data_IF_072157278454
#
_entry.id   IF_072157278454
#
_cell.length_a   1.000
_cell.length_b   1.000
_cell.length_c   1.000
_cell.angle_alpha   90.00
_cell.angle_beta   90.00
_cell.angle_gamma   90.00
#
_symmetry.space_group_name_H-M   'P 1'
#
loop_
_entity.id
_entity.type
_entity.pdbx_description
1 polymer ?
#
# COMPACT_ATOMS: atom_id res chain seq x y z
N UNK A 1 35.30 7.33 22.16
CA UNK A 1 33.72 7.74 22.00
C UNK A 1 33.06 6.26 21.28
N UNK A 2 32.27 5.56 22.29
CA UNK A 2 31.77 3.90 21.09
C UNK A 2 30.96 4.74 20.12
N UNK A 3 31.15 3.66 18.84
CA UNK A 3 30.43 4.10 17.81
C UNK A 3 29.60 3.47 17.42
N UNK A 4 28.27 3.51 16.78
CA UNK A 4 27.12 2.54 16.48
C UNK A 4 27.87 1.16 15.36
N UNK A 5 27.25 0.20 15.64
CA UNK A 5 27.27 -0.81 14.74
C UNK A 5 26.66 -0.60 13.50
N UNK A 6 25.96 0.10 13.38
CA UNK A 6 25.24 -0.01 12.15
C UNK A 6 24.29 1.57 12.16
N UNK A 7 24.48 2.49 10.98
CA UNK A 7 23.87 3.54 10.63
C UNK A 7 22.81 3.98 11.17
N UNK A 8 22.48 5.61 11.95
CA UNK A 8 21.08 5.72 12.56
C UNK A 8 20.16 5.55 11.42
N UNK A 9 20.13 5.67 10.30
CA UNK A 9 19.18 5.65 9.30
C UNK A 9 18.93 4.23 8.03
N UNK A 10 19.70 3.38 8.84
CA UNK A 10 19.64 1.67 8.66
C UNK A 10 18.72 0.94 9.63
N UNK A 11 17.96 1.80 10.92
CA UNK A 11 17.47 1.03 12.13
C UNK A 11 16.29 0.81 11.87
N UNK A 12 15.62 1.51 10.92
CA UNK A 12 14.33 1.54 10.61
C UNK A 12 14.46 -0.02 9.46
N UNK A 13 15.11 0.19 8.56
CA UNK A 13 15.23 -1.17 7.87
C UNK A 13 15.80 -2.50 8.40
N UNK A 14 16.29 -2.50 10.05
CA UNK A 14 16.43 -3.10 10.27
C UNK A 14 15.60 -4.06 11.41
N UNK A 15 14.37 -2.75 11.90
CA UNK A 15 13.15 -3.35 12.55
C UNK A 15 12.25 -4.29 11.51
N UNK A 16 12.16 -3.41 9.91
CA UNK A 16 11.78 -4.21 9.24
C UNK A 16 12.14 -5.91 8.61
N UNK A 17 13.82 -6.34 9.81
CA UNK A 17 13.93 -7.50 9.42
C UNK A 17 13.82 -8.63 10.66
N UNK A 18 13.09 -7.65 11.45
CA UNK A 18 13.15 -8.37 13.65
C UNK A 18 11.66 -8.44 13.55
N UNK A 19 10.98 -9.64 14.47
CA UNK A 19 10.37 -9.54 15.14
C UNK A 19 9.19 -9.76 14.27
N UNK A 20 7.43 -9.48 14.75
CA UNK A 20 6.54 -9.64 13.68
C UNK A 20 6.72 -8.90 12.25
N UNK A 21 7.43 -7.63 11.94
CA UNK A 21 7.65 -7.47 11.18
C UNK A 21 8.33 -8.23 10.01
N UNK A 22 9.29 -8.95 10.60
CA UNK A 22 9.75 -9.83 9.07
C UNK A 22 8.70 -11.06 8.86
N UNK A 23 7.87 -11.25 9.43
CA UNK A 23 6.73 -11.99 9.19
C UNK A 23 5.50 -11.35 8.32
N UNK A 24 5.50 -10.35 7.69
CA UNK A 24 4.71 -9.56 7.17
C UNK A 24 4.85 -10.29 5.76
N UNK A 25 4.00 -10.28 5.03
CA UNK A 25 3.87 -10.67 3.48
C UNK A 25 5.40 -9.86 2.51
N UNK A 26 6.11 -10.62 2.00
CA UNK A 26 7.07 -9.88 0.93
C UNK A 26 6.60 -9.05 -0.04
N UNK A 27 5.25 -9.40 -0.64
CA UNK A 27 4.87 -8.11 -1.51
C UNK A 27 4.80 -6.54 -0.76
N UNK A 28 4.48 -6.57 0.20
CA UNK A 28 3.71 -5.07 1.08
C UNK A 28 5.51 -5.24 1.74
N UNK A 29 6.09 -5.49 2.01
CA UNK A 29 7.63 -5.17 2.74
C UNK A 29 8.19 -4.55 1.05
N UNK A 30 8.00 -5.13 -0.07
CA UNK A 30 9.10 -5.07 -1.37
C UNK A 30 8.15 -3.27 -1.58
N UNK A 31 6.56 -2.71 -1.54
CA UNK A 31 6.01 -1.78 -1.97
C UNK A 31 6.49 -0.61 -0.87
N UNK A 32 7.39 -1.07 0.69
CA UNK A 32 7.91 -0.06 1.61
C UNK A 32 9.06 0.18 1.44
N UNK A 33 10.11 -1.06 0.69
CA UNK A 33 11.60 -0.48 0.43
C UNK A 33 11.41 0.14 -1.33
N UNK A 34 10.41 0.45 -1.73
CA UNK A 34 10.48 0.89 -3.22
C UNK A 34 10.07 2.58 -2.71
N UNK A 35 11.36 2.97 -2.79
CA UNK A 35 10.97 4.61 -3.30
C UNK A 35 11.17 5.30 -4.07
N UNK A 36 9.78 4.72 -4.65
CA UNK A 36 9.99 5.69 -6.28
C UNK A 36 9.61 7.18 -6.13
N UNK A 37 10.29 8.01 -6.81
CA UNK A 37 9.92 9.70 -7.20
C UNK A 37 8.59 9.89 -7.38
N UNK A 38 7.51 10.71 -6.69
CA UNK A 38 6.80 11.53 -7.19
C UNK A 38 6.70 11.87 -8.75
N UNK A 39 5.60 11.85 -9.20
CA UNK A 39 5.44 12.71 -10.50
C UNK A 39 5.48 14.12 -10.09
N UNK A 40 6.06 14.92 -10.93
CA UNK A 40 6.28 16.80 -10.18
C UNK A 40 5.38 16.94 -10.87
N UNK A 41 4.36 18.53 -9.23
CA UNK A 41 3.32 19.19 -9.44
C UNK A 41 3.74 20.80 -9.25
N UNK A 42 4.85 20.99 -8.36
CA UNK A 42 5.25 22.32 -8.15
C UNK A 42 6.15 23.08 -8.58
N UNK A 43 7.03 22.02 -9.92
CA UNK A 43 8.27 22.33 -10.53
C UNK A 43 7.78 21.79 -12.05
N UNK A 44 8.41 21.89 -12.62
CA UNK A 44 8.68 21.72 -14.22
C UNK A 44 9.69 21.04 -14.36
N UNK A 45 9.94 19.76 -14.18
CA UNK A 45 10.77 18.99 -14.78
C UNK A 45 11.61 19.72 -16.35
N UNK A 46 13.03 19.09 -16.20
CA UNK A 46 13.83 19.89 -17.35
C UNK A 46 13.56 18.88 -18.48
N UNK A 47 13.19 17.64 -18.78
CA UNK A 47 12.75 16.85 -19.67
C UNK A 47 14.14 15.89 -20.58
N UNK A 48 15.27 16.78 -20.46
CA UNK A 48 16.57 16.41 -20.55
C UNK A 48 17.59 16.08 -19.88
N UNK A 49 18.40 14.92 -19.84
CA UNK A 49 19.81 14.97 -18.75
C UNK A 49 20.52 15.93 -18.91
N UNK A 50 20.90 16.46 -20.00
CA UNK A 50 21.75 17.55 -20.47
C UNK A 50 21.36 18.70 -20.69
N UNK A 51 22.43 20.00 -20.41
CA UNK A 51 21.73 21.25 -21.34
C UNK A 51 22.88 21.87 -21.53
N UNK A 52 22.70 22.48 -22.64
CA UNK A 52 24.19 23.79 -22.90
C UNK A 52 23.81 24.61 -22.57
N UNK A 53 25.09 25.23 -21.51
CA UNK A 53 25.11 26.08 -20.50
C UNK A 53 25.81 27.40 -21.46
N UNK A 54 24.05 28.67 -21.18
CA UNK A 54 24.43 29.52 -22.36
C UNK A 54 25.48 30.21 -22.02
N UNK A 55 26.43 30.99 -20.94
CA UNK A 55 27.58 31.06 -20.66
C UNK A 55 28.52 30.65 -21.53
N UNK A 56 29.15 29.10 -21.36
CA UNK A 56 30.33 28.79 -21.51
C UNK A 56 29.82 27.75 -22.89
N UNK A 57 28.92 27.69 -23.59
CA UNK A 57 28.19 26.99 -24.11
C UNK A 57 28.99 25.31 -24.37
N UNK A 58 29.41 24.81 -22.93
CA UNK A 58 29.61 23.80 -22.80
C UNK A 58 28.34 23.22 -22.17
N UNK A 59 28.11 21.75 -22.54
CA UNK A 59 27.06 20.47 -21.68
C UNK A 59 26.93 20.18 -20.95
N UNK A 60 26.52 20.17 -19.70
CA UNK A 60 26.00 20.05 -18.09
C UNK A 60 25.09 18.59 -17.95
N UNK A 61 25.13 18.14 -16.94
CA UNK A 61 24.24 17.44 -16.67
C UNK A 61 23.67 18.16 -15.64
N UNK A 62 21.80 18.02 -15.85
CA UNK A 62 20.96 19.04 -15.25
C UNK A 62 19.98 17.78 -14.39
N UNK A 63 19.57 18.24 -13.44
CA UNK A 63 18.77 17.16 -12.35
C UNK A 63 17.68 17.63 -12.14
N UNK A 64 16.51 16.74 -11.57
CA UNK A 64 15.02 17.36 -11.61
C UNK A 64 14.98 17.32 -9.82
N UNK A 65 15.40 18.11 -9.47
CA UNK A 65 15.26 17.98 -7.90
C UNK A 65 13.39 18.64 -6.68
N UNK A 66 13.00 17.61 -6.34
CA UNK A 66 11.66 17.93 -6.08
C UNK A 66 11.72 18.77 -5.16
N UNK A 67 10.49 19.82 -4.57
CA UNK A 67 10.23 20.80 -4.44
C UNK A 67 9.86 19.95 -2.70
N UNK A 68 10.23 19.82 -1.88
CA UNK A 68 9.76 19.54 0.12
C UNK A 68 8.06 20.07 -0.10
N UNK A 69 7.26 18.86 0.10
CA UNK A 69 5.63 19.70 -0.23
C UNK A 69 5.53 18.90 1.45
N UNK A 70 5.04 19.88 2.26
CA UNK A 70 3.92 19.14 3.59
C UNK A 70 2.63 19.25 3.30
N UNK A 71 1.75 17.98 4.18
CA UNK A 71 1.15 17.52 3.64
C UNK A 71 0.59 17.54 5.07
N UNK A 72 -0.82 18.23 5.25
CA UNK A 72 -1.19 18.61 6.31
C UNK A 72 -2.60 17.42 6.80
N UNK A 73 -2.94 17.02 7.76
CA UNK A 73 -3.55 16.12 8.21
C UNK A 73 -5.15 15.56 7.39
N UNK A 74 -5.48 17.14 7.24
CA UNK A 74 -6.83 17.32 6.34
C UNK A 74 -6.93 16.52 4.59
N UNK A 75 -5.30 16.45 4.43
CA UNK A 75 -4.61 16.02 2.88
C UNK A 75 -4.74 14.24 3.00
N UNK A 76 -4.81 13.96 4.33
CA UNK A 76 -5.08 12.86 3.91
C UNK A 76 -6.90 11.85 4.27
N UNK A 77 -7.29 12.66 4.38
CA UNK A 77 -8.89 12.72 4.71
C UNK A 77 -9.72 13.28 2.85
N UNK A 78 -9.27 13.61 2.44
CA UNK A 78 -9.49 14.23 0.70
C UNK A 78 -7.97 14.23 -0.53
N UNK A 79 -8.52 14.20 -1.33
CA UNK A 79 -8.12 13.89 -2.37
C UNK A 79 -7.31 14.80 -3.20
N UNK A 80 -6.26 15.33 -2.80
CA UNK A 80 -5.31 16.47 -3.50
C UNK A 80 -4.46 16.25 -4.57
N UNK A 81 -4.66 15.23 -4.90
CA UNK A 81 -3.56 15.08 -6.32
C UNK A 81 -2.23 15.40 -6.31
N UNK A 82 -1.43 15.04 -5.27
CA UNK A 82 0.34 15.41 -5.01
C UNK A 82 0.14 16.83 -5.04
N UNK A 83 -0.93 17.66 -4.52
CA UNK A 83 -0.38 19.11 -4.44
C UNK A 83 -0.66 19.43 -2.95
N UNK A 84 0.26 19.83 -2.22
CA UNK A 84 0.63 19.65 -0.75
C UNK A 84 0.76 21.75 -0.31
N UNK A 85 1.40 21.97 1.01
CA UNK A 85 1.29 23.31 1.36
C UNK A 85 2.96 23.06 1.05
N UNK A 86 3.68 24.42 0.29
CA UNK A 86 5.06 24.85 0.20
C UNK A 86 5.39 25.51 1.34
N UNK A 87 6.29 25.26 2.02
CA UNK A 87 6.88 26.05 2.66
C UNK A 87 8.16 26.47 2.89
N UNK A 88 8.23 28.22 2.05
CA UNK A 88 9.62 28.21 1.41
C UNK A 88 9.82 29.91 1.97
N UNK A 89 10.92 30.76 1.12
CA UNK A 89 11.07 32.12 1.09
C UNK A 89 10.86 32.86 -0.13
N UNK A 90 10.21 33.66 -0.14
CA UNK A 90 10.45 34.75 -1.23
C UNK A 90 11.39 35.96 -1.01
N UNK A 91 11.96 36.61 -1.82
CA UNK A 91 12.69 38.14 -1.85
C UNK A 91 11.64 39.10 -2.21
N UNK A 92 11.31 40.00 -1.47
CA UNK A 92 10.77 41.15 -1.36
C UNK A 92 10.84 41.90 -3.29
N UNK A 93 9.89 42.21 -4.13
CA UNK A 93 10.02 42.94 -5.33
C UNK A 93 10.96 41.72 -6.48
N UNK A 94 10.56 40.32 -5.89
CA UNK A 94 11.19 39.47 -6.50
C UNK A 94 13.17 39.79 -6.64
N UNK A 95 13.84 40.58 -5.99
CA UNK A 95 14.70 41.13 -6.06
C UNK A 95 15.31 41.06 -5.08
N UNK A 96 16.90 39.78 -5.75
CA UNK A 96 18.00 39.30 -4.46
C UNK A 96 18.10 40.49 -3.46
N UNK A 97 18.52 41.26 -3.94
CA UNK A 97 18.95 42.40 -3.36
C UNK A 97 18.49 42.97 -2.13
N UNK A 98 16.87 42.95 -2.12
CA UNK A 98 15.59 42.97 -1.09
C UNK A 98 15.82 42.43 -0.18
N UNK A 99 14.72 42.25 0.51
CA UNK A 99 14.57 41.22 2.23
C UNK A 99 13.93 40.20 1.88
N UNK A 100 14.58 39.09 2.23
CA UNK A 100 14.05 37.99 2.30
C UNK A 100 12.86 37.66 3.48
N UNK A 101 11.24 37.04 2.72
CA UNK A 101 10.28 36.79 3.41
C UNK A 101 9.82 35.42 3.76
N UNK A 102 9.26 34.94 4.91
CA UNK A 102 8.53 33.69 4.70
C UNK A 102 7.89 34.00 4.13
N UNK A 103 7.35 32.56 3.25
CA UNK A 103 6.01 32.81 2.38
C UNK A 103 5.34 31.12 2.49
N UNK A 104 4.11 30.69 2.66
CA UNK A 104 3.20 30.00 2.17
C UNK A 104 2.55 29.80 1.15
N UNK A 105 2.54 28.55 0.45
CA UNK A 105 1.47 28.48 -0.58
C UNK A 105 0.94 27.31 -0.01
N UNK A 106 -0.69 27.80 -0.31
CA UNK A 106 -1.91 26.79 -0.25
C UNK A 106 -2.54 26.22 -1.36
N UNK A 107 -2.55 25.22 -1.75
CA UNK A 107 -3.98 24.79 -2.90
C UNK A 107 -4.93 25.39 -2.58
N UNK A 108 -5.43 25.38 -3.61
CA UNK A 108 -7.17 25.57 -3.32
C UNK A 108 -8.19 24.30 -3.84
N UNK A 109 -9.03 24.36 -2.29
CA UNK A 109 -9.80 23.60 -2.06
C UNK A 109 -11.23 23.54 -2.31
N UNK A 110 -11.64 22.55 -2.75
CA UNK A 110 -13.16 22.54 -3.03
C UNK A 110 -13.88 21.23 -2.41
N UNK A 111 -15.19 21.29 -1.88
CA UNK A 111 -15.70 20.03 -1.20
C UNK A 111 -17.02 19.43 -3.01
N UNK A 112 -16.60 18.53 -3.01
CA UNK A 112 -17.50 17.85 -4.44
C UNK A 112 -17.92 16.71 -4.48
N UNK A 113 -18.83 15.96 -4.45
CA UNK A 113 -19.27 14.40 -4.79
C UNK A 113 -18.73 13.54 -6.19
N UNK A 114 -18.41 12.84 -5.36
CA UNK A 114 -17.85 11.70 -6.68
C UNK A 114 -18.62 10.34 -6.17
N UNK A 115 -19.19 10.14 -7.59
CA UNK A 115 -19.57 8.71 -7.46
C UNK A 115 -18.46 7.51 -7.99
N UNK A 116 -18.33 6.21 -6.59
CA UNK A 116 -17.69 4.87 -7.70
C UNK A 116 -18.71 4.22 -7.81
N UNK A 117 -18.40 3.44 -9.49
CA UNK A 117 -19.10 2.12 -10.20
C UNK A 117 -18.82 1.16 -9.43
N UNK A 118 -17.90 0.78 -9.10
CA UNK A 118 -17.11 -0.76 -8.23
C UNK A 118 -17.51 -0.71 -7.10
N UNK A 119 -17.49 1.04 -5.80
CA UNK A 119 -18.67 0.89 -4.99
C UNK A 119 -19.61 1.23 -4.81
N UNK A 120 -20.40 1.56 -6.01
CA UNK A 120 -21.93 2.34 -6.13
C UNK A 120 -21.74 2.65 -5.22
N UNK A 121 -21.74 3.80 -4.64
CA UNK A 121 -21.53 5.15 -3.71
C UNK A 121 -20.85 6.40 -4.05
N UNK A 122 -21.76 7.22 -3.37
CA UNK A 122 -21.45 8.59 -3.98
C UNK A 122 -20.36 8.64 -2.14
N UNK A 123 -19.45 10.19 -2.64
CA UNK A 123 -18.67 10.58 -1.53
C UNK A 123 -18.54 11.66 -2.09
N UNK A 124 -18.77 12.39 -0.54
CA UNK A 124 -18.28 13.86 -0.25
C UNK A 124 -17.11 13.92 0.59
N UNK A 125 -16.05 14.49 -0.79
CA UNK A 125 -14.38 14.32 -0.70
C UNK A 125 -13.87 16.11 -0.97
N UNK A 126 -13.00 16.09 -0.12
CA UNK A 126 -12.12 17.74 -0.49
C UNK A 126 -11.38 17.19 -1.54
N UNK A 127 -11.54 18.19 -2.30
CA UNK A 127 -10.34 18.01 -3.65
C UNK A 127 -9.80 19.09 -4.34
N UNK A 128 -8.70 19.21 -5.08
CA UNK A 128 -8.07 19.99 -5.36
C UNK A 128 -8.58 20.21 -7.32
N UNK A 129 -8.26 21.45 -7.84
CA UNK A 129 -9.05 21.43 -9.46
C UNK A 129 -7.71 20.42 -10.05
N UNK A 130 -6.57 20.50 -9.80
CA UNK A 130 -5.86 19.25 -10.39
C UNK A 130 -6.30 17.76 -10.00
N UNK A 131 -6.89 17.59 -9.23
CA UNK A 131 -7.74 16.21 -8.96
C UNK A 131 -8.72 15.98 -9.89
N UNK A 132 -9.46 16.92 -9.89
CA UNK A 132 -10.55 17.07 -11.01
C UNK A 132 -9.70 16.84 -12.76
N UNK A 133 -8.80 17.70 -13.19
CA UNK A 133 -8.32 17.58 -14.34
C UNK A 133 -7.78 16.02 -14.59
N UNK A 134 -7.39 15.47 -13.08
CA UNK A 134 -6.62 14.30 -13.04
C UNK A 134 -8.04 12.69 -13.61
N UNK A 135 -8.59 13.47 -12.74
CA UNK A 135 -10.09 11.97 -13.38
C UNK A 135 -10.52 12.07 -14.28
N UNK A 136 -10.74 13.14 -15.16
CA UNK A 136 -11.33 13.51 -16.21
C UNK A 136 -10.08 13.19 -17.02
N UNK A 137 -8.83 13.06 -17.52
CA UNK A 137 -8.03 12.15 -17.85
C UNK A 137 -7.87 10.83 -17.84
N UNK A 138 -8.05 10.54 -16.71
CA UNK A 138 -8.17 8.89 -16.47
C UNK A 138 -9.52 8.57 -16.73
N UNK A 139 -10.72 9.46 -17.59
CA UNK A 139 -11.46 8.85 -17.94
C UNK A 139 -12.51 8.31 -16.72
N UNK A 140 -12.48 8.73 -15.36
CA UNK A 140 -13.39 8.36 -14.07
C UNK A 140 -12.94 8.23 -13.34
N UNK A 141 -13.15 8.65 -11.98
CA UNK A 141 -12.91 8.77 -10.54
C UNK A 141 -12.18 7.07 -10.08
N UNK A 142 -13.00 6.18 -10.30
CA UNK A 142 -12.24 4.39 -10.32
C UNK A 142 -10.41 4.43 -10.82
N UNK A 143 -10.95 4.68 -12.17
CA UNK A 143 -9.74 4.42 -13.03
C UNK A 143 -8.70 5.35 -12.83
N UNK A 144 -8.84 6.97 -12.21
CA UNK A 144 -7.68 7.28 -11.70
C UNK A 144 -7.22 6.75 -9.93
N UNK A 145 -8.01 6.08 -9.19
CA UNK A 145 -7.51 5.74 -7.87
C UNK A 145 -6.87 4.33 -8.06
N UNK A 146 -7.21 3.64 -9.37
CA UNK A 146 -6.83 2.39 -9.84
C UNK A 146 -5.29 2.40 -10.66
N UNK A 147 -5.48 3.45 -10.87
CA UNK A 147 -3.68 3.77 -11.82
C UNK A 147 -3.11 4.71 -11.35
N UNK A 148 -3.61 5.37 -10.08
CA UNK A 148 -2.60 6.59 -9.54
C UNK A 148 -1.48 5.43 -8.69
N UNK A 149 -0.13 5.83 -8.67
CA UNK A 149 0.42 5.07 -7.57
C UNK A 149 0.44 5.59 -5.94
N UNK A 150 1.03 5.25 -5.21
CA UNK A 150 0.63 5.44 -3.68
C UNK A 150 1.57 6.78 -3.65
N UNK A 151 2.18 7.16 -4.10
CA UNK A 151 3.14 8.36 -4.08
C UNK A 151 2.75 9.44 -4.87
N UNK A 152 2.15 9.21 -5.35
CA UNK A 152 1.26 10.30 -6.05
C UNK A 152 -0.18 10.70 -5.59
N UNK A 153 -0.61 9.98 -5.24
CA UNK A 153 -2.45 9.51 -4.51
C UNK A 153 -2.05 10.71 -3.05
N UNK A 154 -1.25 10.51 -2.66
CA UNK A 154 -0.31 11.10 -1.55
C UNK A 154 -1.88 11.60 -0.47
N UNK A 155 -2.40 10.24 -0.31
CA UNK A 155 -3.67 10.26 0.64
C UNK A 155 -4.15 8.98 1.46
N UNK A 156 -4.13 8.81 2.36
CA UNK A 156 -5.05 7.63 3.25
C UNK A 156 -6.18 7.10 2.82
N UNK A 157 -7.14 7.97 3.28
CA UNK A 157 -8.53 8.07 1.99
C UNK A 157 -8.01 7.48 0.94
N UNK A 158 -7.60 8.00 0.30
CA UNK A 158 -7.67 7.22 -1.37
C UNK A 158 -7.02 5.61 -1.64
N UNK A 159 -6.02 5.41 -0.46
CA UNK A 159 -5.56 4.43 -0.20
C UNK A 159 -6.11 3.41 -0.12
N UNK A 160 -7.29 3.61 1.01
CA UNK A 160 -8.32 3.31 1.67
C UNK A 160 -9.44 2.60 0.25
N UNK A 161 -9.80 3.69 -0.55
CA UNK A 161 -10.71 3.42 -1.26
C UNK A 161 -9.99 2.32 -2.63
N UNK A 162 -8.55 2.73 -3.04
CA UNK A 162 -7.90 1.90 -3.94
C UNK A 162 -8.36 0.21 -2.98
N UNK A 163 -7.95 0.04 -2.17
CA UNK A 163 -7.98 -1.28 -1.18
C UNK A 163 -9.08 -2.00 -1.49
N UNK A 164 -10.36 -1.16 -1.18
CA UNK A 164 -11.89 -1.53 -0.99
C UNK A 164 -12.02 -1.64 -2.60
N UNK A 165 -12.03 -0.76 -3.57
CA UNK A 165 -12.05 -1.55 -5.06
C UNK A 165 -11.17 -2.50 -5.27
N UNK A 166 -10.18 -3.27 -4.98
CA UNK A 166 -9.33 -4.11 -5.48
C UNK A 166 -9.88 -5.54 -5.00
N UNK A 167 -10.28 -5.80 -3.83
CA UNK A 167 -10.90 -6.71 -2.65
C UNK A 167 -11.94 -7.11 -3.94
N UNK A 168 -13.25 -5.71 -4.01
CA UNK A 168 -13.93 -5.85 -4.84
C UNK A 168 -14.13 -6.68 -5.97
N UNK A 169 -13.25 -6.18 -6.86
CA UNK A 169 -12.92 -7.13 -8.18
C UNK A 169 -12.05 -8.41 -7.93
N UNK A 170 -11.33 -8.38 -6.80
CA UNK A 170 -10.72 -9.84 -6.34
C UNK A 170 -12.10 -11.02 -6.00
N UNK A 171 -12.76 -10.60 -5.47
CA UNK A 171 -13.92 -11.59 -4.67
C UNK A 171 -15.32 -11.32 -5.84
N UNK A 172 -15.61 -10.58 -6.64
CA UNK A 172 -16.33 -10.82 -7.68
C UNK A 172 -17.57 -10.45 -6.81
N UNK A 173 -17.87 -9.89 -6.06
CA UNK A 173 -18.63 -9.62 -4.49
C UNK A 173 -20.35 -9.38 -5.60
N UNK A 174 -21.07 -10.92 -5.75
CA UNK A 174 -22.55 -10.67 -5.90
C UNK A 174 -23.62 -9.62 -5.44
N UNK A 175 -22.61 -8.98 -4.45
CA UNK A 175 -23.95 -7.75 -3.39
C UNK A 175 -23.86 -6.52 -4.64
N UNK A 176 -23.30 -6.31 -5.64
CA UNK A 176 -22.94 -4.98 -6.71
C UNK A 176 -23.68 -5.34 -7.64
N UNK A 177 -24.89 -4.35 -7.70
CA UNK A 177 -26.28 -4.15 -8.05
C UNK A 177 -26.79 -5.48 -8.26
N UNK A 178 -27.85 -6.13 -7.53
CA UNK A 178 -28.19 -7.67 -7.12
C UNK A 178 -29.22 -7.28 -7.79
N UNK A 179 -30.34 -6.67 -8.80
CA UNK A 179 -31.41 -6.38 -9.66
C UNK A 179 -30.48 -6.98 -11.19
N UNK A 180 -29.37 -6.27 -11.33
CA UNK A 180 -28.74 -6.31 -12.67
C UNK A 180 -27.94 -7.33 -12.95
N UNK A 181 -27.30 -8.54 -12.96
CA UNK A 181 -26.24 -8.65 -13.39
C UNK A 181 -25.39 -8.87 -14.88
N UNK A 182 -26.27 -8.09 -15.58
CA UNK A 182 -25.36 -7.87 -17.06
C UNK A 182 -24.50 -6.47 -16.93
N UNK A 183 -24.61 -5.59 -16.18
CA UNK A 183 -24.08 -3.92 -15.52
C UNK A 183 -23.50 -4.71 -14.93
N UNK A 184 -23.12 -5.28 -13.45
CA UNK A 184 -22.25 -6.24 -12.80
C UNK A 184 -21.01 -6.77 -14.26
N UNK A 185 -21.69 -7.46 -14.46
CA UNK A 185 -20.32 -7.77 -15.32
C UNK A 185 -19.86 -7.07 -16.58
N UNK A 186 -21.01 -6.08 -17.30
CA UNK A 186 -19.89 -4.96 -18.08
C UNK A 186 -18.97 -4.31 -16.94
N UNK A 187 -19.42 -3.70 -15.48
CA UNK A 187 -18.29 -2.87 -14.62
C UNK A 187 -17.16 -3.60 -14.58
N UNK A 188 -17.12 -5.50 -14.01
CA UNK A 188 -16.05 -6.20 -13.87
C UNK A 188 -14.90 -6.25 -15.32
N UNK A 189 -15.75 -6.42 -16.10
CA UNK A 189 -14.58 -6.31 -17.90
C UNK A 189 -14.34 -5.29 -17.87
N UNK A 190 -14.72 -3.94 -17.67
CA UNK A 190 -13.93 -2.55 -17.44
C UNK A 190 -12.99 -2.73 -17.02
N UNK A 191 -12.96 -3.32 -15.73
CA UNK A 191 -11.89 -2.92 -14.39
C UNK A 191 -10.68 -4.34 -14.72
N UNK A 192 -11.24 -5.20 -15.80
CA UNK A 192 -10.43 -6.29 -15.62
C UNK A 192 -8.65 -6.51 -15.40
N UNK A 193 -8.51 -4.90 -15.68
CA UNK A 193 -6.76 -5.31 -16.22
C UNK A 193 -5.98 -4.98 -14.92
N UNK A 194 -7.01 -4.64 -13.55
CA UNK A 194 -6.25 -4.41 -12.57
C UNK A 194 -7.18 -5.54 -11.25
N UNK A 195 -7.33 -6.44 -11.85
CA UNK A 195 -7.68 -7.53 -10.99
C UNK A 195 -6.22 -7.97 -10.26
N UNK A 196 -6.20 -8.50 -9.29
CA UNK A 196 -5.04 -8.50 -8.07
C UNK A 196 -5.43 -9.72 -7.57
N UNK A 197 -4.79 -10.57 -6.68
CA UNK A 197 -5.16 -11.73 -5.97
C UNK A 197 -5.83 -11.04 -4.54
N UNK A 198 -6.74 -11.47 -4.23
CA UNK A 198 -7.28 -11.43 -2.54
C UNK A 198 -6.25 -10.74 -1.80
N UNK A 199 -5.63 -12.08 -1.62
CA UNK A 199 -4.00 -11.97 -0.32
C UNK A 199 -3.11 -11.00 -0.38
N UNK A 200 -3.33 -10.03 -2.02
CA UNK A 200 -2.45 -9.31 -2.23
C UNK A 200 -3.01 -8.03 -1.89
N UNK A 201 -4.06 -7.81 -2.52
CA UNK A 201 -5.20 -6.52 -2.16
C UNK A 201 -5.81 -6.39 -1.08
N UNK A 202 -5.07 -6.98 0.29
CA UNK A 202 -5.58 -6.78 1.27
C UNK A 202 -4.98 -6.30 1.75
N UNK A 203 -3.56 -5.92 1.60
CA UNK A 203 -2.45 -5.31 2.28
C UNK A 203 -2.03 -3.70 1.53
N UNK A 204 -2.95 -3.74 0.61
CA UNK A 204 -2.52 -2.34 -0.29
C UNK A 204 -2.91 -1.26 0.68
N UNK A 205 -1.99 -0.38 0.69
CA UNK A 205 -2.60 1.04 1.31
C UNK A 205 -2.29 0.90 2.62
N UNK A 206 -2.03 0.07 3.36
CA UNK A 206 -1.94 -0.23 5.11
C UNK A 206 -0.53 0.57 5.66
N UNK A 207 -0.74 1.33 6.25
CA UNK A 207 0.46 1.80 7.17
C UNK A 207 0.84 0.07 7.84
N UNK A 208 2.34 0.49 8.17
CA UNK A 208 3.23 -0.07 9.10
C UNK A 208 2.69 -0.48 10.22
N UNK A 209 1.77 0.36 10.71
CA UNK A 209 1.25 0.18 12.20
C UNK A 209 -0.08 -0.70 12.08
N UNK A 210 -0.72 -0.54 10.94
CA UNK A 210 -2.09 -1.09 10.49
C UNK A 210 -1.54 -2.53 10.40
N UNK A 211 -0.59 -2.62 9.34
CA UNK A 211 -0.08 -3.89 9.00
C UNK A 211 0.70 -4.81 9.96
N UNK A 212 0.99 -4.07 11.10
CA UNK A 212 1.60 -5.07 12.12
C UNK A 212 0.23 -5.85 12.76
N UNK A 213 -1.01 -4.38 13.34
CA UNK A 213 -2.19 -5.17 14.13
C UNK A 213 -3.01 -6.22 13.42
N UNK A 214 -2.88 -6.02 12.05
CA UNK A 214 -3.55 -7.29 11.05
C UNK A 214 -2.79 -8.10 11.55
N UNK A 215 -1.41 -8.13 11.29
CA UNK A 215 -0.67 -9.33 11.37
C UNK A 215 -1.06 -9.91 12.72
N UNK A 216 -0.70 -9.62 14.02
CA UNK A 216 -1.44 -9.61 15.41
C UNK A 216 -2.41 -10.95 15.49
N UNK A 217 -3.78 -10.05 14.93
CA UNK A 217 -4.34 -10.18 14.89
C UNK A 217 -4.80 -11.86 14.27
N UNK A 218 -4.14 -11.91 12.70
CA UNK A 218 -3.88 -13.27 12.05
C UNK A 218 -3.15 -14.27 12.50
N UNK A 219 -2.35 -13.84 13.71
CA UNK A 219 -1.30 -14.81 14.55
C UNK A 219 -1.89 -15.07 15.70
N UNK A 220 -3.03 -14.30 16.37
CA UNK A 220 -4.23 -14.21 17.42
C UNK A 220 -4.49 -15.44 17.63
N UNK A 221 -3.65 -16.81 18.63
CA UNK A 221 -4.47 -18.08 18.74
C UNK A 221 -4.26 -18.05 20.31
N UNK A 222 -5.36 -18.57 21.05
CA UNK A 222 -5.12 -19.50 22.15
C UNK A 222 -3.85 -20.08 22.12
N UNK A 223 -2.95 -20.24 23.36
CA UNK A 223 -1.68 -21.26 23.46
C UNK A 223 -2.46 -22.84 23.48
N UNK A 224 -2.12 -23.42 22.58
CA UNK A 224 -2.70 -25.00 22.76
C UNK A 224 -2.31 -25.61 24.19
N UNK A 225 -3.14 -26.06 24.88
CA UNK A 225 -3.21 -26.47 26.13
C UNK A 225 -1.66 -27.99 25.79
N UNK A 226 -0.74 -27.80 26.59
CA UNK A 226 0.09 -28.87 26.83
C UNK A 226 -0.42 -30.66 27.01
N UNK A 227 -1.33 -30.77 27.55
CA UNK A 227 -2.19 -32.03 27.88
C UNK A 227 -2.32 -32.39 26.09
N UNK A 228 -3.44 -31.39 25.46
CA UNK A 228 -3.44 -32.68 24.10
C UNK A 228 -1.74 -32.94 23.21
N UNK A 229 -1.22 -31.74 23.53
CA UNK A 229 0.22 -31.86 23.06
C UNK A 229 0.77 -33.53 23.44
N UNK A 230 0.32 -33.85 24.69
CA UNK A 230 0.96 -34.97 25.41
C UNK A 230 -0.14 -36.32 25.15
N UNK A 231 -0.88 -36.21 24.58
CA UNK A 231 -2.00 -37.29 24.60
C UNK A 231 -1.61 -37.24 22.87
N UNK A 232 -1.53 -36.69 22.32
CA UNK A 232 -1.35 -36.74 20.19
C UNK A 232 0.30 -37.73 20.46
N UNK A 233 1.11 -37.08 21.55
CA UNK A 233 2.49 -37.79 21.83
C UNK A 233 2.37 -39.42 22.16
N UNK A 234 1.42 -39.59 23.03
CA UNK A 234 1.03 -40.83 23.67
C UNK A 234 0.36 -41.48 22.82
N UNK A 235 -0.22 -41.57 22.16
CA UNK A 235 -0.57 -42.18 20.60
C UNK A 235 -0.12 -42.33 19.62
N UNK A 236 0.64 -41.57 19.34
CA UNK A 236 2.08 -41.97 17.99
C UNK A 236 3.04 -42.33 18.62
N UNK A 237 3.27 -42.85 20.33
CA UNK A 237 4.05 -43.60 21.03
C UNK A 237 3.27 -45.09 20.92
N UNK A 238 1.91 -45.61 21.16
CA UNK A 238 1.44 -46.67 21.19
C UNK A 238 0.81 -47.36 19.58
N UNK A 239 0.89 -46.11 18.34
CA UNK A 239 1.07 -46.50 16.95
C UNK A 239 2.37 -47.03 16.66
N UNK A 240 3.36 -46.52 17.10
CA UNK A 240 4.63 -47.24 16.96
C UNK A 240 4.79 -48.32 17.58
N UNK A 241 4.69 -48.63 18.39
CA UNK A 241 4.34 -49.76 19.45
C UNK A 241 3.83 -51.07 18.90
N UNK A 242 2.53 -50.97 18.48
CA UNK A 242 1.78 -51.72 17.77
C UNK A 242 2.17 -52.35 16.43
N UNK A 243 2.91 -50.70 15.45
CA UNK A 243 3.65 -51.61 14.13
C UNK A 243 5.08 -52.20 14.49
N UNK A 244 5.33 -52.16 15.83
CA UNK A 244 6.60 -52.59 15.96
C UNK A 244 6.64 -53.97 16.34
N UNK A 245 5.82 -54.60 17.27
CA UNK A 245 5.30 -55.75 17.73
C UNK A 245 5.46 -56.94 16.65
N UNK A 246 6.03 -57.64 16.42
CA UNK A 246 5.69 -58.74 15.55
C UNK A 246 4.54 -59.42 15.30
N UNK A 247 3.74 -59.31 14.29
CA UNK A 247 2.28 -60.11 14.26
C UNK A 247 2.33 -61.49 14.85
N UNK A 248 2.03 -62.02 15.84
CA UNK A 248 1.74 -63.26 16.44
C UNK A 248 0.88 -63.80 15.70
N UNK A 249 1.27 -64.57 14.29
CA UNK A 249 0.10 -65.53 13.87
C UNK A 249 -0.15 -66.75 14.92
N UNK A 250 -1.43 -66.20 15.46
CA UNK A 250 -2.06 -67.57 16.56
C UNK A 250 -2.42 -68.37 15.43
N UNK A 251 -1.47 -69.43 15.46
CA UNK A 251 -1.92 -70.89 15.45
C UNK A 251 -3.00 -71.44 15.93
N UNK A 252 -4.13 -71.60 15.46
CA UNK A 252 -5.37 -71.82 15.50
C UNK A 252 -5.10 -73.41 16.34
N UNK A 253 -4.85 -73.52 17.21
CA UNK A 253 -4.68 -75.13 18.13
C UNK A 253 -5.99 -75.73 18.22
N UNK A 254 -6.68 -76.30 17.02
CA UNK A 254 -8.13 -77.20 17.21
C UNK A 254 -8.01 -77.83 15.51
N UNK A 255 -7.76 -79.14 15.57
CA UNK A 255 -8.28 -79.80 14.48
C UNK A 255 -6.92 -80.87 15.07
N UNK A 256 -7.38 -81.95 15.80
CA UNK A 256 -7.06 -83.61 15.49
C UNK A 256 -7.15 -83.88 16.75
N UNK A 257 -8.28 -85.02 16.27
CA UNK A 257 -9.02 -86.28 16.90
C UNK A 257 -8.32 -87.06 17.48
#
# INVERSE_FOLDING_TARGET
>A
MPLHRYPVHLWQKLRLRQGICARLPAHFLRSLEEERTPTPVHYKPHGTKFKINPKNGQRERVEDVPIPVHYPPESQQGLWGGEGLILGYRYANNDKLSKRVKKVWKPQLFTRELYSEILDKKFTVTVTMRTLDLIDEAYGFDFYILKTPKEDLGSKFGMDLKRGMLLRLARQDPHLHPENPERRAAIYDKYRSFVIPEAEAEWVGLTLEEALEKQRLLEEKDPVPLFKVYVEELVQRLQEQVLSRPAVVQKRAGDHA
#
